data_IF_495243532602
#
_entry.id   IF_495243532602
#
_cell.length_a   1.000
_cell.length_b   1.000
_cell.length_c   1.000
_cell.angle_alpha   90.00
_cell.angle_beta   90.00
_cell.angle_gamma   90.00
#
_symmetry.space_group_name_H-M   'P 1'
#
loop_
_entity.id
_entity.type
_entity.pdbx_description
1 polymer ?
#
# COMPACT_ATOMS: atom_id res chain seq x y z
N UNK A 1 7.10 -13.10 12.36
CA UNK A 1 5.85 -13.49 12.17
C UNK A 1 4.92 -12.74 12.99
N UNK A 2 3.54 -13.26 13.65
CA UNK A 2 2.86 -12.43 14.00
C UNK A 2 3.43 -11.21 15.52
N UNK A 3 4.14 -11.84 15.90
CA UNK A 3 4.76 -11.69 17.72
C UNK A 3 4.01 -10.26 18.41
N UNK A 4 3.95 -9.53 17.60
CA UNK A 4 3.78 -7.99 18.29
C UNK A 4 2.27 -7.43 17.38
N UNK A 5 1.89 -8.15 16.51
CA UNK A 5 0.97 -7.32 15.79
C UNK A 5 -1.08 -7.77 16.40
N UNK A 6 -1.73 -7.09 16.17
CA UNK A 6 -3.03 -7.29 16.58
C UNK A 6 -3.88 -6.63 15.85
N UNK A 7 -4.98 -7.46 15.21
CA UNK A 7 -5.73 -7.21 14.57
C UNK A 7 -6.69 -8.68 13.80
N UNK A 8 -7.14 -8.42 12.80
CA UNK A 8 -7.77 -9.14 11.81
C UNK A 8 -6.54 -9.67 10.38
N UNK A 9 -6.82 -10.65 10.48
CA UNK A 9 -5.87 -10.91 9.45
C UNK A 9 -5.82 -11.01 8.05
N UNK A 10 -5.96 -10.23 7.04
CA UNK A 10 -7.01 -9.78 6.07
C UNK A 10 -5.93 -10.86 4.86
N UNK A 11 -7.37 -11.35 4.05
CA UNK A 11 -6.77 -12.49 3.19
C UNK A 11 -6.51 -13.57 3.52
N UNK A 12 -7.17 -14.14 4.93
CA UNK A 12 -8.12 -15.26 5.30
C UNK A 12 -9.20 -15.74 5.69
N UNK A 13 -9.63 -16.72 5.01
CA UNK A 13 -11.10 -16.53 5.24
C UNK A 13 -12.20 -15.34 4.77
N UNK A 14 -13.17 -14.91 5.59
CA UNK A 14 -13.94 -14.33 5.54
C UNK A 14 -13.83 -12.76 6.22
N UNK A 15 -12.47 -13.03 6.90
CA UNK A 15 -12.32 -11.60 7.52
C UNK A 15 -13.13 -10.87 8.82
N UNK A 16 -13.72 -11.95 9.60
CA UNK A 16 -14.82 -11.75 10.50
C UNK A 16 -15.51 -10.65 10.05
N UNK A 17 -16.52 -10.96 8.27
CA UNK A 17 -17.40 -10.29 8.48
C UNK A 17 -18.54 -10.36 9.51
N UNK A 18 -19.16 -9.22 9.29
CA UNK A 18 -20.43 -9.53 9.97
C UNK A 18 -21.93 -8.71 9.41
N UNK A 19 -23.12 -9.02 10.10
CA UNK A 19 -24.59 -8.63 9.60
C UNK A 19 -24.96 -8.52 10.94
N UNK A 20 -25.99 -8.01 10.54
CA UNK A 20 -26.98 -7.42 11.75
C UNK A 20 -28.51 -7.74 11.00
N UNK A 21 -28.88 -9.04 12.05
CA UNK A 21 -30.77 -9.22 12.04
C UNK A 21 -31.37 -9.79 12.81
N UNK A 22 -32.53 -9.17 13.38
CA UNK A 22 -33.30 -9.02 14.36
C UNK A 22 -32.25 -9.14 15.84
N UNK A 23 -31.65 -7.80 15.81
CA UNK A 23 -31.01 -7.61 17.05
C UNK A 23 -29.50 -8.57 17.24
N UNK A 24 -29.12 -9.37 16.44
CA UNK A 24 -28.16 -10.06 16.71
C UNK A 24 -27.03 -10.10 15.43
N UNK A 25 -25.95 -9.69 15.79
CA UNK A 25 -24.82 -9.94 14.75
C UNK A 25 -24.12 -10.85 15.10
N UNK A 26 -24.17 -11.17 13.54
CA UNK A 26 -23.52 -12.58 13.70
C UNK A 26 -22.14 -12.30 12.78
N UNK A 27 -21.20 -12.62 12.90
CA UNK A 27 -19.93 -13.06 12.08
C UNK A 27 -19.61 -14.49 11.07
N UNK A 28 -18.94 -13.67 9.98
CA UNK A 28 -18.44 -15.05 9.21
C UNK A 28 -17.37 -15.05 9.58
N UNK A 29 -16.82 -16.34 9.17
CA UNK A 29 -15.26 -16.77 9.92
C UNK A 29 -13.77 -15.94 9.54
N UNK A 30 -12.84 -16.11 10.32
CA UNK A 30 -11.56 -15.65 10.60
C UNK A 30 -10.64 -15.96 11.24
N UNK A 31 -9.42 -15.82 10.94
CA UNK A 31 -8.66 -15.52 11.98
C UNK A 31 -7.67 -13.99 12.70
N UNK A 32 -7.64 -13.91 13.88
CA UNK A 32 -7.14 -13.09 14.59
C UNK A 32 -6.16 -12.96 15.11
N UNK A 33 -5.13 -12.19 14.83
CA UNK A 33 -3.90 -12.39 16.13
C UNK A 33 -3.99 -11.21 17.23
N UNK A 34 -3.02 -11.94 18.61
CA UNK A 34 -3.28 -11.04 19.42
C UNK A 34 -1.85 -11.35 19.87
N UNK A 35 -1.14 -10.44 19.78
CA UNK A 35 0.49 -10.41 20.42
C UNK A 35 0.95 -12.13 19.82
N UNK A 36 0.55 -12.56 18.78
CA UNK A 36 1.29 -13.40 18.13
C UNK A 36 0.02 -15.01 18.56
N UNK A 37 -0.97 -14.98 19.43
CA UNK A 37 -1.90 -15.39 19.65
C UNK A 37 -2.79 -15.54 18.57
N UNK A 38 -3.04 -16.72 18.05
CA UNK A 38 -3.86 -16.94 16.51
C UNK A 38 -5.23 -17.44 17.29
N UNK A 39 -6.48 -16.88 16.83
CA UNK A 39 -7.72 -17.27 17.51
C UNK A 39 -8.86 -17.08 15.98
N UNK A 40 -9.37 -18.38 16.17
CA UNK A 40 -9.92 -18.75 14.78
C UNK A 40 -11.61 -18.36 15.40
N UNK A 41 -12.37 -17.05 15.20
CA UNK A 41 -13.71 -17.16 14.91
C UNK A 41 -14.38 -17.85 13.72
N UNK A 42 -15.95 -18.59 14.27
CA UNK A 42 -16.05 -19.87 13.60
C UNK A 42 -17.19 -19.16 12.48
N UNK A 43 -17.37 -19.44 11.77
CA UNK A 43 -18.53 -19.03 10.56
C UNK A 43 -20.02 -18.99 11.79
N UNK A 44 -20.98 -18.64 11.47
CA UNK A 44 -22.49 -17.76 12.15
C UNK A 44 -22.06 -18.17 13.67
N UNK A 45 -20.81 -17.37 14.02
CA UNK A 45 -20.53 -16.89 15.70
C UNK A 45 -21.84 -15.99 16.09
N UNK A 46 -22.68 -15.88 16.68
CA UNK A 46 -23.53 -14.99 16.72
C UNK A 46 -23.87 -13.99 18.48
N UNK A 47 -23.64 -12.62 18.46
CA UNK A 47 -23.99 -12.11 19.70
C UNK A 47 -25.22 -11.24 19.62
N UNK A 48 -25.97 -11.57 20.55
CA UNK A 48 -27.38 -10.65 20.83
C UNK A 48 -27.06 -9.47 21.51
N UNK A 49 -27.78 -8.53 20.89
CA UNK A 49 -27.83 -6.53 21.51
C UNK A 49 -29.12 -6.39 21.79
N UNK A 50 -29.39 -6.38 23.22
CA UNK A 50 -30.34 -6.08 24.03
C UNK A 50 -30.90 -4.56 23.53
N UNK A 51 -32.01 -4.22 22.57
CA UNK A 51 -32.54 -2.44 22.82
C UNK A 51 -32.99 -2.66 23.87
N UNK A 52 -32.40 -1.47 24.87
CA UNK A 52 -32.74 -1.54 26.15
C UNK A 52 -32.54 -0.07 26.72
N UNK A 53 -31.95 0.52 25.66
CA UNK A 53 -31.54 2.30 26.25
C UNK A 53 -30.52 2.65 24.87
N UNK A 54 -30.36 4.38 24.92
CA UNK A 54 -29.71 4.49 24.12
C UNK A 54 -28.10 4.04 24.30
N UNK A 55 -27.51 3.37 23.54
CA UNK A 55 -26.10 3.71 24.05
C UNK A 55 -25.22 3.16 22.58
N UNK A 56 -23.96 3.50 22.64
CA UNK A 56 -22.89 3.18 21.55
C UNK A 56 -22.22 1.65 22.41
N UNK A 57 -21.96 0.63 21.32
CA UNK A 57 -21.06 0.05 21.96
C UNK A 57 -20.36 -0.78 20.74
N UNK A 58 -19.36 -1.68 21.43
CA UNK A 58 -18.60 -2.57 20.30
C UNK A 58 -18.78 -3.70 20.68
N UNK A 59 -18.68 -4.56 19.61
CA UNK A 59 -18.58 -6.32 20.14
C UNK A 59 -17.25 -6.35 19.90
N UNK A 60 -16.74 -6.95 21.06
CA UNK A 60 -14.97 -6.68 21.05
C UNK A 60 -14.59 -8.43 21.47
N UNK A 61 -14.08 -9.11 20.79
CA UNK A 61 -12.97 -10.23 21.00
C UNK A 61 -11.65 -9.74 22.56
N UNK A 62 -12.26 -10.53 23.59
CA UNK A 62 -11.11 -9.84 24.92
C UNK A 62 -10.58 -11.49 24.70
N UNK A 63 -9.03 -10.76 24.55
CA UNK A 63 -7.94 -12.05 25.37
C UNK A 63 -7.45 -11.40 26.45
N UNK A 64 -7.54 -12.73 27.62
CA UNK A 64 -6.96 -12.98 29.34
C UNK A 64 -6.06 -13.56 29.18
N UNK A 65 -4.44 -12.94 29.42
CA UNK A 65 -3.59 -13.76 29.54
C UNK A 65 -3.22 -14.10 31.19
N UNK A 66 -3.99 -13.36 31.87
CA UNK A 66 -4.04 -13.67 33.34
C UNK A 66 -4.84 -14.89 33.70
N UNK A 67 -5.77 -15.56 32.81
CA UNK A 67 -6.70 -16.52 33.07
C UNK A 67 -6.79 -17.22 31.66
N UNK A 68 -6.64 -17.17 31.05
CA UNK A 68 -5.89 -18.09 29.51
C UNK A 68 -7.48 -18.00 28.60
N UNK A 69 -8.26 -16.90 29.44
CA UNK A 69 -9.45 -17.40 28.44
C UNK A 69 -9.34 -16.36 27.47
N UNK A 70 -10.54 -16.38 26.42
CA UNK A 70 -10.73 -15.52 25.09
C UNK A 70 -12.42 -15.76 25.16
N UNK A 71 -13.11 -14.37 25.24
CA UNK A 71 -14.39 -14.63 24.78
C UNK A 71 -14.74 -13.31 24.01
N UNK A 72 -16.12 -13.33 23.39
CA UNK A 72 -16.32 -12.67 22.25
C UNK A 72 -17.63 -11.96 23.35
N UNK A 73 -17.92 -10.59 23.70
CA UNK A 73 -19.00 -9.92 24.44
C UNK A 73 -19.20 -8.23 23.85
N UNK A 74 -20.03 -7.76 24.59
CA UNK A 74 -20.42 -7.23 23.98
C UNK A 74 -20.48 -5.33 25.01
N UNK A 75 -19.44 -4.56 24.98
CA UNK A 75 -19.25 -3.22 25.58
C UNK A 75 -19.59 -2.01 24.85
N UNK A 76 -20.39 -1.62 26.12
CA UNK A 76 -21.65 -0.73 25.80
C UNK A 76 -21.04 0.91 27.06
N UNK A 77 -21.13 2.42 26.33
CA UNK A 77 -21.80 3.30 26.97
C UNK A 77 -22.51 4.12 26.19
N UNK A 78 -23.30 5.21 27.60
CA UNK A 78 -24.20 5.92 27.10
C UNK A 78 -23.07 7.35 27.25
N UNK A 79 -23.48 8.16 25.48
CA UNK A 79 -22.97 8.93 25.43
C UNK A 79 -21.54 8.73 24.03
N UNK A 80 -20.85 8.07 24.29
CA UNK A 80 -19.95 8.09 23.38
C UNK A 80 -19.38 6.16 23.46
N UNK A 81 -18.65 6.09 22.40
CA UNK A 81 -18.21 4.47 22.28
C UNK A 81 -17.20 4.41 23.88
N UNK A 82 -17.52 3.17 24.15
CA UNK A 82 -16.40 2.97 25.11
C UNK A 82 -15.41 2.41 25.36
N UNK A 83 -14.25 2.93 26.30
CA UNK A 83 -12.72 2.60 26.11
C UNK A 83 -12.44 1.08 25.92
N UNK A 84 -11.60 0.70 25.37
CA UNK A 84 -10.77 -0.73 25.33
C UNK A 84 -9.70 -0.73 25.97
N UNK A 85 -9.60 -1.82 26.79
CA UNK A 85 -8.46 -2.19 27.75
C UNK A 85 -7.75 -2.78 26.36
N UNK A 86 -5.79 -2.01 26.29
CA UNK A 86 -5.12 -2.34 25.51
C UNK A 86 -3.97 -2.93 26.59
N UNK A 87 -4.12 -3.87 27.75
CA UNK A 87 -2.90 -4.48 27.80
C UNK A 87 -1.71 -5.00 26.53
N UNK A 88 -0.95 -4.13 26.96
CA UNK A 88 0.66 -5.04 25.98
C UNK A 88 1.23 -6.52 26.35
N UNK A 89 0.20 -7.57 26.19
CA UNK A 89 0.45 -8.86 26.40
C UNK A 89 1.62 -10.12 26.35
N UNK A 90 2.33 -8.74 25.40
CA UNK A 90 4.06 -9.56 25.39
C UNK A 90 5.07 -8.84 26.23
N UNK A 91 4.53 -8.12 27.18
CA UNK A 91 5.29 -7.69 28.84
C UNK A 91 4.18 -7.71 29.63
N UNK A 92 3.26 -7.87 29.94
CA UNK A 92 2.22 -7.92 31.08
C UNK A 92 1.14 -8.61 30.81
N UNK A 93 1.10 -10.21 31.74
CA UNK A 93 -0.30 -10.22 31.97
C UNK A 93 -1.93 -9.30 32.07
N UNK A 94 -2.56 -9.68 31.27
CA UNK A 94 -4.33 -8.80 31.53
C UNK A 94 -4.86 -8.95 30.31
N UNK A 95 -5.56 -7.96 29.83
CA UNK A 95 -6.50 -8.30 28.99
C UNK A 95 -6.38 -7.31 28.14
N UNK A 96 -6.19 -7.56 26.71
CA UNK A 96 -6.56 -7.29 25.53
C UNK A 96 -8.06 -7.46 24.96
N UNK A 97 -8.43 -6.12 24.63
CA UNK A 97 -10.25 -5.94 24.00
C UNK A 97 -9.42 -5.24 22.20
N UNK A 98 -10.22 -6.39 21.55
CA UNK A 98 -10.05 -6.03 20.11
C UNK A 98 -11.72 -6.00 19.45
N UNK A 99 -11.76 -4.41 18.98
CA UNK A 99 -13.22 -4.57 18.56
C UNK A 99 -13.71 -5.09 17.05
N UNK A 100 -14.19 -6.00 16.71
CA UNK A 100 -14.73 -6.48 15.39
C UNK A 100 -15.64 -5.82 15.06
N UNK A 101 -16.65 -5.00 15.11
CA UNK A 101 -17.50 -4.29 14.93
C UNK A 101 -18.22 -3.35 16.04
N UNK A 102 -18.61 -2.40 15.16
CA UNK A 102 -19.42 -0.66 16.30
C UNK A 102 -20.69 -0.92 15.86
N UNK A 103 -21.67 -0.42 16.58
CA UNK A 103 -23.16 -0.33 16.84
C UNK A 103 -23.44 0.64 17.73
N UNK A 104 -25.00 1.08 17.39
CA UNK A 104 -25.29 1.94 18.13
C UNK A 104 -26.75 1.10 18.40
N UNK A 105 -27.44 1.54 20.07
CA UNK A 105 -29.21 0.95 19.89
C UNK A 105 -29.60 2.23 20.77
N UNK A 106 -30.91 1.86 20.92
CA UNK A 106 -32.15 2.59 21.49
C UNK A 106 -32.78 1.41 22.39
N UNK A 107 -33.94 1.92 22.73
CA UNK A 107 -34.79 1.34 23.08
C UNK A 107 -35.86 0.23 22.49
N UNK A 108 -35.43 0.15 20.88
CA UNK A 108 -36.34 -0.12 20.07
C UNK A 108 -35.47 -0.81 18.64
N UNK A 109 -34.44 -0.48 19.06
CA UNK A 109 -33.01 -1.33 17.60
C UNK A 109 -31.87 -1.01 17.80
N UNK A 110 -30.77 -1.38 17.23
CA UNK A 110 -29.90 -1.59 16.90
C UNK A 110 -29.43 -1.10 15.56
N UNK A 111 -28.37 -0.99 15.50
CA UNK A 111 -27.92 -0.06 13.87
C UNK A 111 -26.41 -0.44 14.04
N UNK A 112 -25.99 -1.02 12.95
CA UNK A 112 -24.53 -0.68 13.12
C UNK A 112 -23.94 0.30 12.38
N UNK A 113 -22.58 0.34 13.01
CA UNK A 113 -22.09 1.61 12.21
C UNK A 113 -20.52 1.40 11.97
N UNK A 114 -20.44 2.42 10.68
CA UNK A 114 -18.77 2.34 10.26
C UNK A 114 -17.84 2.55 10.98
N UNK A 115 -17.03 1.45 11.35
CA UNK A 115 -16.18 0.91 11.90
C UNK A 115 -14.42 0.37 11.39
N UNK A 116 -13.48 1.38 11.78
CA UNK A 116 -12.07 1.00 10.97
C UNK A 116 -11.60 -0.06 11.87
N UNK A 117 -11.71 -1.51 11.63
CA UNK A 117 -10.93 -2.38 11.61
C UNK A 117 -9.41 -2.85 12.13
N UNK A 118 -9.08 -2.80 12.30
CA UNK A 118 -7.47 -3.27 12.38
C UNK A 118 -7.39 -4.27 11.65
N UNK A 119 -6.58 -4.43 10.51
CA UNK A 119 -6.81 -5.34 9.98
C UNK A 119 -4.85 -5.45 9.63
N UNK A 120 -4.66 -6.95 9.67
CA UNK A 120 -2.91 -7.28 9.48
C UNK A 120 -2.90 -7.60 7.99
N UNK A 121 -2.05 -7.09 7.26
CA UNK A 121 -1.59 -7.87 6.17
C UNK A 121 -0.61 -8.66 6.23
N UNK A 122 -0.98 -9.82 4.94
CA UNK A 122 0.32 -10.44 5.32
C UNK A 122 1.44 -10.15 4.61
N UNK A 123 2.38 -10.91 4.83
CA UNK A 123 3.67 -10.71 4.41
C UNK A 123 4.17 -10.43 2.98
N UNK A 124 3.19 -11.13 1.82
CA UNK A 124 2.97 -11.42 0.25
C UNK A 124 2.23 -9.62 -0.35
N UNK A 125 1.27 -9.44 0.76
CA UNK A 125 0.48 -8.37 0.40
C UNK A 125 1.40 -6.96 0.93
N UNK A 126 2.09 -7.10 1.77
CA UNK A 126 3.25 -6.03 2.59
C UNK A 126 4.42 -5.76 1.01
N UNK A 127 5.05 -7.16 0.52
CA UNK A 127 5.81 -7.01 -0.93
C UNK A 127 5.31 -6.91 -2.07
N UNK A 128 4.07 -7.01 -2.23
CA UNK A 128 3.49 -6.19 -3.17
C UNK A 128 2.82 -4.64 -3.26
N UNK A 129 3.01 -4.62 -2.24
CA UNK A 129 2.58 -2.97 -1.64
C UNK A 129 3.58 -2.39 -2.24
N UNK A 130 4.96 -3.02 -1.50
CA UNK A 130 5.99 -2.31 -1.43
C UNK A 130 7.21 -2.20 -3.46
N UNK A 131 6.76 -3.55 -3.80
CA UNK A 131 6.92 -4.30 -5.50
C UNK A 131 5.87 -2.89 -6.11
N UNK A 132 4.72 -2.48 -5.72
CA UNK A 132 3.92 -1.23 -6.38
C UNK A 132 4.58 -0.11 -6.55
N UNK A 133 4.52 0.12 -5.40
CA UNK A 133 5.48 1.68 -4.79
C UNK A 133 6.76 1.99 -5.62
N UNK A 134 7.50 0.85 -5.21
CA UNK A 134 8.88 0.47 -6.21
C UNK A 134 8.67 0.90 -7.90
N UNK A 135 7.13 -0.25 -8.15
CA UNK A 135 6.88 0.46 -9.68
C UNK A 135 6.67 1.52 -10.46
N UNK A 136 6.03 2.16 -9.39
CA UNK A 136 5.18 3.41 -9.31
C UNK A 136 6.58 4.69 -9.48
N UNK A 137 7.56 4.19 -8.60
CA UNK A 137 8.64 5.22 -8.46
C UNK A 137 9.49 5.21 -9.75
N UNK A 138 9.58 3.69 -10.20
CA UNK A 138 10.23 3.81 -11.23
C UNK A 138 9.20 3.18 -12.47
N UNK A 139 8.81 4.15 -13.30
CA UNK A 139 8.39 4.16 -14.21
C UNK A 139 9.37 3.57 -15.72
N UNK A 140 9.17 2.37 -15.90
CA UNK A 140 10.40 1.74 -17.25
C UNK A 140 9.13 2.70 -18.55
N UNK A 141 10.17 4.11 -18.74
CA UNK A 141 9.21 5.19 -19.35
C UNK A 141 9.15 3.82 -20.99
N UNK A 142 9.39 3.15 -21.22
CA UNK A 142 9.27 2.02 -22.44
C UNK A 142 8.30 2.16 -23.37
N UNK A 143 7.33 2.97 -23.06
CA UNK A 143 6.26 2.92 -24.01
C UNK A 143 6.58 4.29 -25.11
N UNK A 144 6.55 3.80 -26.39
CA UNK A 144 6.97 4.55 -27.77
C UNK A 144 8.21 5.05 -27.80
N UNK A 145 9.40 4.63 -28.17
CA UNK A 145 10.38 5.48 -28.20
C UNK A 145 10.12 5.74 -29.95
N UNK A 146 9.74 6.44 -30.21
CA UNK A 146 9.64 7.19 -31.38
C UNK A 146 10.82 7.85 -31.92
N UNK A 147 12.16 6.69 -32.80
CA UNK A 147 13.39 7.88 -33.49
C UNK A 147 12.71 8.46 -34.59
N UNK A 148 12.86 9.67 -34.24
CA UNK A 148 12.24 11.37 -34.91
C UNK A 148 13.60 11.20 -36.29
N UNK A 149 14.40 11.17 -36.21
CA UNK A 149 15.54 11.44 -36.92
C UNK A 149 16.85 11.06 -36.33
N UNK A 150 17.86 11.04 -36.86
CA UNK A 150 19.32 10.49 -36.68
C UNK A 150 19.91 11.30 -35.13
N UNK A 151 19.35 10.65 -34.08
CA UNK A 151 19.77 11.15 -33.17
C UNK A 151 18.89 11.51 -31.94
N UNK A 152 17.97 11.61 -32.60
CA UNK A 152 16.42 12.16 -31.96
C UNK A 152 15.69 11.14 -31.16
N UNK A 153 15.47 10.86 -30.01
CA UNK A 153 14.11 10.13 -29.56
C UNK A 153 13.36 10.62 -28.68
N UNK A 154 12.03 10.83 -29.14
CA UNK A 154 10.40 11.16 -28.39
C UNK A 154 10.01 9.86 -27.75
N UNK A 155 9.63 10.07 -26.65
CA UNK A 155 8.54 9.16 -25.69
C UNK A 155 7.50 10.36 -25.05
N UNK A 156 6.34 9.65 -24.97
CA UNK A 156 5.67 10.38 -23.96
C UNK A 156 5.23 9.37 -22.57
N UNK A 157 5.66 10.46 -21.44
CA UNK A 157 5.06 10.08 -20.25
C UNK A 157 3.25 9.58 -20.53
N UNK A 158 2.89 8.67 -20.25
CA UNK A 158 1.23 8.65 -20.11
C UNK A 158 1.03 10.01 -19.12
N UNK A 159 -0.13 10.44 -19.31
CA UNK A 159 -1.04 11.63 -19.72
C UNK A 159 -0.95 12.05 -17.78
N UNK A 160 -1.01 11.42 -16.99
CA UNK A 160 -1.25 11.13 -15.52
C UNK A 160 0.45 11.42 -14.54
N UNK A 161 1.79 11.40 -15.77
CA UNK A 161 2.90 11.52 -15.14
C UNK A 161 3.43 12.94 -15.31
N UNK A 162 3.34 14.06 -13.91
CA UNK A 162 4.08 15.10 -13.89
C UNK A 162 5.56 14.78 -14.11
N UNK A 163 6.47 15.12 -15.17
CA UNK A 163 7.80 15.29 -15.42
C UNK A 163 8.92 15.66 -14.62
N UNK A 164 8.21 16.97 -14.23
CA UNK A 164 8.81 17.72 -13.41
C UNK A 164 9.60 17.66 -12.29
N UNK A 165 10.56 17.60 -11.71
CA UNK A 165 11.27 17.33 -10.32
C UNK A 165 11.74 15.83 -10.86
N UNK A 166 11.70 15.15 -11.60
CA UNK A 166 12.20 13.83 -11.79
C UNK A 166 13.34 13.64 -12.62
N UNK A 167 14.19 12.73 -11.79
CA UNK A 167 15.34 12.36 -12.37
C UNK A 167 15.29 11.11 -13.52
N UNK A 168 15.75 11.16 -14.54
CA UNK A 168 15.88 10.50 -15.88
C UNK A 168 17.10 9.62 -15.71
N UNK A 169 17.05 8.16 -15.99
CA UNK A 169 18.22 7.47 -16.11
C UNK A 169 18.17 6.43 -17.55
N UNK A 170 19.04 7.28 -18.28
CA UNK A 170 19.32 7.03 -19.81
C UNK A 170 20.60 6.22 -20.16
N UNK A 171 20.57 4.87 -20.63
CA UNK A 171 21.57 4.21 -21.18
C UNK A 171 21.45 4.71 -22.43
N UNK A 172 22.93 4.71 -22.81
CA UNK A 172 23.06 5.32 -23.94
C UNK A 172 24.16 4.01 -24.90
N UNK A 173 23.86 3.78 -25.97
CA UNK A 173 25.51 2.41 -26.69
C UNK A 173 25.50 2.79 -28.21
N UNK A 174 26.86 2.70 -28.19
CA UNK A 174 27.22 3.03 -29.61
C UNK A 174 27.32 2.36 -30.28
N UNK A 175 26.42 2.02 -31.54
CA UNK A 175 26.02 1.04 -33.01
C UNK A 175 27.29 0.36 -33.62
N UNK A 176 28.75 0.87 -33.50
CA UNK A 176 29.40 0.10 -33.95
C UNK A 176 30.08 -0.48 -33.63
N UNK A 177 29.80 -0.74 -31.92
CA UNK A 177 30.95 -2.01 -31.47
C UNK A 177 29.37 -2.73 -30.72
N UNK A 178 29.12 -4.11 -31.07
CA UNK A 178 29.08 -5.07 -30.02
C UNK A 178 29.35 -4.85 -28.45
N UNK A 179 28.63 -4.67 -27.56
CA UNK A 179 28.83 -4.74 -26.49
C UNK A 179 29.91 -4.17 -25.92
N UNK A 180 29.36 -3.22 -25.43
CA UNK A 180 29.72 -2.59 -24.28
C UNK A 180 28.06 -2.22 -23.39
N UNK A 181 28.04 -2.21 -22.05
CA UNK A 181 27.50 -2.27 -20.94
C UNK A 181 26.98 -0.17 -21.26
N UNK A 182 25.85 0.20 -21.72
CA UNK A 182 25.64 1.17 -21.76
C UNK A 182 26.22 2.23 -20.58
N UNK A 183 26.55 3.46 -20.68
CA UNK A 183 26.76 4.42 -19.15
C UNK A 183 25.29 4.78 -18.81
N UNK A 184 25.07 4.32 -17.91
CA UNK A 184 23.79 5.00 -17.43
C UNK A 184 24.18 6.50 -17.26
N UNK A 185 23.00 7.12 -17.61
CA UNK A 185 23.53 8.79 -17.43
C UNK A 185 22.21 9.14 -16.71
N UNK A 186 22.24 9.99 -15.70
CA UNK A 186 21.86 10.96 -14.95
C UNK A 186 21.19 12.10 -15.18
N UNK A 187 19.98 12.40 -15.74
CA UNK A 187 19.58 13.32 -15.83
C UNK A 187 18.34 14.40 -15.21
N UNK A 188 18.39 15.51 -14.22
CA UNK A 188 17.23 16.25 -13.88
C UNK A 188 16.35 17.17 -14.87
N UNK A 189 15.05 16.89 -14.89
CA UNK A 189 13.88 16.96 -16.05
C UNK A 189 13.46 18.12 -14.68
N UNK A 190 13.72 19.28 -14.46
CA UNK A 190 12.97 20.16 -13.89
C UNK A 190 12.80 21.32 -15.03
N UNK A 191 13.87 21.40 -15.89
CA UNK A 191 14.06 22.51 -17.20
C UNK A 191 14.48 21.76 -18.34
N UNK A 192 14.47 22.38 -19.16
CA UNK A 192 15.20 21.99 -20.71
C UNK A 192 16.49 22.38 -20.24
N UNK A 193 17.13 20.86 -20.15
CA UNK A 193 18.61 20.89 -19.99
C UNK A 193 19.63 20.09 -21.09
N UNK A 194 21.01 20.21 -21.13
CA UNK A 194 22.05 19.42 -21.85
C UNK A 194 23.26 19.23 -21.11
N UNK A 195 23.49 18.08 -21.31
CA UNK A 195 24.71 17.76 -20.28
C UNK A 195 25.77 17.12 -21.46
N UNK A 196 26.83 17.25 -21.31
CA UNK A 196 28.04 16.35 -21.76
C UNK A 196 28.65 15.07 -21.40
N UNK A 197 28.46 14.36 -21.87
CA UNK A 197 29.22 13.32 -21.22
C UNK A 197 30.05 12.33 -22.65
N UNK A 198 31.35 12.08 -21.58
CA UNK A 198 32.12 11.02 -22.36
C UNK A 198 32.74 9.72 -22.74
N UNK A 199 33.11 9.48 -23.82
CA UNK A 199 32.43 8.17 -24.30
C UNK A 199 33.98 8.38 -25.65
N UNK A 200 35.04 6.83 -25.55
CA UNK A 200 36.16 7.13 -25.74
C UNK A 200 36.70 8.36 -25.54
N UNK A 201 37.61 8.66 -26.34
CA UNK A 201 38.36 10.12 -26.21
C UNK A 201 37.57 11.59 -26.57
N UNK A 202 36.26 11.34 -26.73
CA UNK A 202 35.31 12.12 -27.68
C UNK A 202 34.86 12.87 -26.27
N UNK A 203 34.28 13.66 -26.20
CA UNK A 203 33.15 14.53 -25.82
C UNK A 203 32.18 14.69 -26.06
N UNK A 204 30.68 14.41 -25.98
CA UNK A 204 29.22 14.54 -26.96
C UNK A 204 28.42 15.06 -25.87
N UNK A 205 27.41 15.46 -26.56
CA UNK A 205 26.40 16.05 -25.74
C UNK A 205 24.45 15.01 -25.62
N UNK A 206 23.83 15.39 -24.77
CA UNK A 206 22.65 14.52 -24.52
C UNK A 206 21.89 16.07 -23.85
N UNK A 207 20.83 16.20 -25.15
CA UNK A 207 19.50 17.43 -24.67
C UNK A 207 18.44 16.85 -24.08
N UNK A 208 17.53 17.52 -23.13
CA UNK A 208 16.87 16.88 -22.97
C UNK A 208 15.42 17.84 -22.96
N UNK A 209 14.89 17.74 -23.87
CA UNK A 209 13.56 19.01 -24.14
C UNK A 209 12.30 18.33 -23.45
N UNK A 210 11.39 18.97 -22.34
CA UNK A 210 9.99 18.62 -22.10
C UNK A 210 8.91 19.76 -22.95
N UNK A 211 8.19 19.27 -23.35
CA UNK A 211 7.28 20.07 -24.14
C UNK A 211 5.94 19.12 -24.05
N UNK A 212 4.36 19.63 -23.44
CA UNK A 212 3.23 18.85 -23.89
C UNK A 212 3.02 17.77 -23.38
N UNK A 213 4.18 17.50 -22.04
CA UNK A 213 4.10 15.83 -21.17
C UNK A 213 5.00 15.17 -22.36
N UNK A 214 5.58 15.23 -23.48
CA UNK A 214 6.62 15.06 -23.99
C UNK A 214 7.85 15.28 -23.49
N UNK A 215 8.70 14.06 -23.63
CA UNK A 215 10.31 14.13 -23.56
C UNK A 215 11.08 13.69 -24.81
N UNK A 216 11.91 14.94 -25.06
CA UNK A 216 12.66 14.52 -26.69
C UNK A 216 14.04 14.71 -25.67
N UNK A 217 14.69 13.72 -25.91
CA UNK A 217 16.07 13.14 -25.94
C UNK A 217 16.94 13.37 -27.26
N UNK A 218 17.95 13.98 -27.65
CA UNK A 218 18.39 14.81 -28.51
C UNK A 218 20.17 14.04 -28.33
N UNK A 219 20.96 13.48 -28.78
CA UNK A 219 22.27 12.78 -29.09
C UNK A 219 22.72 13.77 -29.67
N UNK A 220 24.17 14.25 -29.41
CA UNK A 220 24.87 15.40 -30.19
C UNK A 220 25.51 14.06 -31.59
N UNK A 221 25.56 12.91 -31.50
CA UNK A 221 26.18 11.80 -32.68
C UNK A 221 24.86 11.10 -32.96
N UNK A 222 25.13 11.15 -33.80
CA UNK A 222 24.54 9.86 -34.90
C UNK A 222 24.81 8.43 -34.49
N UNK A 223 25.84 8.37 -34.43
CA UNK A 223 26.38 6.72 -34.02
C UNK A 223 25.87 6.06 -32.93
N UNK A 224 25.49 6.74 -31.84
CA UNK A 224 24.54 6.60 -30.29
C UNK A 224 23.41 6.52 -30.50
N UNK A 225 22.96 5.17 -29.66
CA UNK A 225 21.50 4.96 -29.72
C UNK A 225 20.86 5.37 -28.13
N UNK A 226 19.93 5.40 -27.56
CA UNK A 226 19.29 5.62 -26.73
C UNK A 226 18.32 4.33 -26.64
N UNK A 227 19.02 3.72 -25.58
CA UNK A 227 18.77 1.90 -25.53
C UNK A 227 17.82 1.70 -24.48
N UNK A 228 17.83 2.69 -23.50
CA UNK A 228 16.79 2.55 -22.60
C UNK A 228 16.51 3.52 -21.47
N UNK A 229 15.38 4.33 -21.15
CA UNK A 229 14.87 5.72 -20.33
C UNK A 229 14.15 4.97 -19.38
N UNK A 230 14.80 5.74 -18.03
CA UNK A 230 13.86 5.17 -16.57
C UNK A 230 13.78 6.64 -15.97
N UNK A 231 12.47 6.50 -15.34
CA UNK A 231 12.07 7.98 -14.37
C UNK A 231 12.22 7.69 -13.03
N UNK A 232 12.41 8.36 -12.12
CA UNK A 232 12.59 8.12 -10.65
C UNK A 232 11.91 9.71 -10.27
N UNK A 233 10.68 9.82 -9.39
CA UNK A 233 10.15 11.01 -9.02
C UNK A 233 10.29 11.19 -7.53
#
# INVERSE_FOLDING_TARGET
LFSSDVGILKGLKNECGYTLANNTITFSDGYVSVFGRIIYVENQTTIGVVPDSSKYGYVVLGVNTSNNTVSLYVKEQSGNYPSLTLTNLLTTDGLYELALCAYTKTTTSVTLRSYSRKLITNDKERVDDLDSEITNHYLPVRKSLTLVTSGTYRFSGTSSVDLRDSILYVTINNNTVVSFPGEAMFLFVGSNTSISYRYASSDYSLSVVYENGIVTLTTGNTTHNITSVFMKK
#
